data_IF_399134606958
#
_entry.id   IF_399134606958
#
_cell.length_a   1.000
_cell.length_b   1.000
_cell.length_c   1.000
_cell.angle_alpha   90.00
_cell.angle_beta   90.00
_cell.angle_gamma   90.00
#
_symmetry.space_group_name_H-M   'P 1'
#
loop_
_entity.id
_entity.type
_entity.pdbx_description
1 polymer ?
#
# COMPACT_ATOMS: atom_id res chain seq x y z
N UNK A 1 -6.78 10.62 8.03
CA UNK A 1 -5.13 10.43 7.31
C UNK A 1 -4.09 10.19 8.32
N UNK A 2 -4.64 9.45 9.51
CA UNK A 2 -3.53 9.09 10.32
C UNK A 2 -3.05 9.90 11.44
N UNK A 3 -1.87 9.75 12.26
CA UNK A 3 -1.35 11.18 13.18
C UNK A 3 -0.96 12.02 12.49
N UNK A 4 -1.42 13.39 13.03
CA UNK A 4 -0.48 14.69 12.07
C UNK A 4 0.60 15.21 12.72
N UNK A 5 1.67 15.06 11.86
CA UNK A 5 2.87 15.44 12.37
C UNK A 5 3.08 16.98 11.86
N UNK A 6 3.02 17.41 11.20
CA UNK A 6 2.76 19.20 11.37
C UNK A 6 2.96 19.23 9.95
N UNK A 7 2.54 20.54 9.89
CA UNK A 7 2.86 21.59 8.38
C UNK A 7 4.32 21.65 8.16
N UNK A 8 4.79 21.65 6.69
CA UNK A 8 6.04 22.08 6.14
C UNK A 8 6.11 23.08 6.09
N UNK A 9 7.47 23.81 6.82
CA UNK A 9 8.02 25.25 6.27
C UNK A 9 7.83 25.60 5.06
N UNK A 10 7.35 27.10 4.48
CA UNK A 10 7.90 27.32 3.34
C UNK A 10 8.49 28.61 3.03
N UNK A 11 10.19 27.75 2.84
CA UNK A 11 10.99 28.55 2.61
C UNK A 11 11.43 29.16 1.23
N UNK A 12 11.15 27.92 0.26
CA UNK A 12 11.33 27.92 -1.55
C UNK A 12 10.57 27.32 -2.31
N UNK A 13 10.42 27.83 -3.55
CA UNK A 13 9.53 27.28 -4.67
C UNK A 13 8.15 26.80 -4.13
N UNK A 14 7.45 27.55 -3.48
CA UNK A 14 6.26 27.18 -2.86
C UNK A 14 6.27 26.23 -2.13
N UNK A 15 6.70 25.42 -1.36
CA UNK A 15 6.62 24.33 -0.49
C UNK A 15 5.58 24.55 0.27
N UNK A 16 4.56 23.84 0.65
CA UNK A 16 4.01 23.91 1.46
C UNK A 16 2.99 22.32 1.38
N UNK A 17 2.22 22.46 2.74
CA UNK A 17 1.41 21.01 2.63
C UNK A 17 1.27 20.54 3.95
N UNK A 18 0.91 19.53 4.84
CA UNK A 18 0.56 19.01 5.86
C UNK A 18 1.02 17.29 5.94
N UNK A 19 1.67 17.02 6.52
CA UNK A 19 2.33 15.65 6.83
C UNK A 19 1.72 15.16 7.62
N UNK A 20 1.21 13.44 7.35
CA UNK A 20 0.40 12.76 8.42
C UNK A 20 1.17 11.13 8.06
N UNK A 21 1.41 10.56 9.51
CA UNK A 21 1.89 9.42 9.89
C UNK A 21 0.58 8.40 9.75
N UNK A 22 0.66 7.84 8.80
CA UNK A 22 -0.25 6.53 8.01
C UNK A 22 -0.42 5.35 8.65
N UNK A 23 1.16 4.96 8.71
CA UNK A 23 1.47 3.62 9.89
C UNK A 23 2.95 4.37 10.77
N UNK A 24 3.29 2.99 10.55
CA UNK A 24 5.07 3.05 10.78
C UNK A 24 5.95 3.45 9.55
N UNK A 25 5.44 3.29 8.06
CA UNK A 25 6.68 3.35 7.39
C UNK A 25 5.77 4.46 6.34
N UNK A 26 4.51 4.81 6.26
CA UNK A 26 4.05 5.33 5.04
C UNK A 26 3.70 6.66 5.86
N UNK A 27 3.84 7.61 4.88
CA UNK A 27 2.98 9.00 5.27
C UNK A 27 1.90 9.91 3.92
N UNK A 28 1.52 10.63 4.53
CA UNK A 28 0.41 11.38 3.67
C UNK A 28 0.90 12.46 3.76
N UNK A 29 1.21 12.73 2.55
CA UNK A 29 1.60 14.68 2.79
C UNK A 29 -0.08 15.45 1.61
N UNK A 30 -0.58 15.67 2.81
CA UNK A 30 -1.67 16.83 2.09
C UNK A 30 -1.26 18.09 1.47
N UNK A 31 -2.78 17.94 0.69
CA UNK A 31 -2.47 19.61 -0.27
C UNK A 31 -0.90 20.04 -0.42
N UNK A 32 -0.39 19.44 -0.96
CA UNK A 32 1.15 19.04 -1.25
C UNK A 32 1.21 20.04 -2.48
N UNK A 33 2.45 21.10 -2.82
CA UNK A 33 2.07 22.42 -3.43
C UNK A 33 3.76 22.54 -3.76
N UNK A 34 4.12 22.68 -4.80
CA UNK A 34 6.03 23.11 -5.46
C UNK A 34 5.56 23.38 -6.54
N UNK A 35 6.77 24.77 -7.33
CA UNK A 35 5.97 25.09 -8.29
C UNK A 35 6.64 24.21 -9.34
N UNK A 36 8.12 23.34 -9.17
CA UNK A 36 8.36 22.36 -10.19
C UNK A 36 10.16 23.37 -11.16
N UNK A 37 10.60 24.26 -10.51
CA UNK A 37 11.44 24.93 -10.81
C UNK A 37 13.01 24.77 -10.57
N UNK A 38 13.03 23.88 -9.07
CA UNK A 38 14.51 23.27 -8.70
C UNK A 38 14.85 22.37 -9.53
N UNK A 39 16.26 22.22 -10.23
CA UNK A 39 16.56 21.55 -10.69
C UNK A 39 16.57 19.62 -10.19
N UNK A 40 17.33 19.34 -9.34
CA UNK A 40 17.30 18.16 -8.59
C UNK A 40 16.27 18.41 -7.50
N UNK A 41 15.32 18.73 -7.14
CA UNK A 41 14.47 18.49 -5.81
C UNK A 41 13.61 16.75 -5.76
N UNK A 42 14.33 16.54 -4.67
CA UNK A 42 13.29 15.55 -4.19
C UNK A 42 12.73 15.29 -2.66
N UNK A 43 11.80 14.35 -2.62
CA UNK A 43 11.52 13.94 -1.25
C UNK A 43 13.00 13.54 -0.49
N UNK A 44 13.18 14.08 1.03
CA UNK A 44 13.94 13.62 2.29
C UNK A 44 13.72 13.28 3.59
N UNK A 45 14.14 12.15 3.78
CA UNK A 45 13.55 12.01 5.62
C UNK A 45 15.66 11.78 5.94
N UNK A 46 15.80 12.20 7.54
CA UNK A 46 17.17 11.81 7.81
C UNK A 46 16.66 12.19 9.46
N UNK A 47 18.16 11.99 10.22
CA UNK A 47 18.45 11.31 11.45
C UNK A 47 19.10 12.87 11.92
N UNK A 48 19.79 13.34 11.36
CA UNK A 48 20.33 14.70 11.98
C UNK A 48 19.06 15.88 12.82
N UNK A 49 19.55 16.31 13.84
CA UNK A 49 18.85 17.34 14.11
C UNK A 49 18.03 18.44 13.44
N UNK A 50 18.55 18.99 12.50
CA UNK A 50 18.37 19.81 11.28
C UNK A 50 17.96 18.93 9.83
N UNK A 51 17.31 19.40 8.69
CA UNK A 51 17.44 19.26 7.78
C UNK A 51 18.57 19.37 7.00
N UNK A 52 19.56 18.06 6.30
CA UNK A 52 21.06 18.44 5.94
C UNK A 52 21.50 17.34 4.92
N UNK A 53 22.22 17.26 4.07
CA UNK A 53 22.68 16.23 3.54
C UNK A 53 23.03 14.93 3.97
N UNK A 54 23.66 15.44 5.42
CA UNK A 54 24.51 13.99 6.15
C UNK A 54 23.20 13.81 7.12
N UNK A 55 23.22 12.18 7.09
CA UNK A 55 22.27 11.05 7.26
C UNK A 55 21.06 10.88 6.79
N UNK A 56 20.63 11.66 5.81
CA UNK A 56 19.90 12.19 4.58
C UNK A 56 19.22 10.93 4.29
N UNK A 57 17.90 10.58 3.67
CA UNK A 57 17.48 9.38 2.63
C UNK A 57 16.89 10.13 1.65
N UNK A 58 17.03 10.11 0.48
CA UNK A 58 15.84 10.28 -0.66
C UNK A 58 14.78 9.03 -0.50
N UNK A 59 14.00 9.68 -0.78
CA UNK A 59 12.74 8.88 -1.00
C UNK A 59 12.38 8.94 -2.28
N UNK A 60 11.28 7.50 -2.58
CA UNK A 60 10.95 7.67 -4.04
C UNK A 60 9.94 8.34 -4.06
N UNK A 61 9.09 8.90 -4.99
CA UNK A 61 7.87 10.07 -5.30
C UNK A 61 6.86 8.93 -5.42
N UNK A 62 5.27 9.59 -5.38
CA UNK A 62 4.59 8.66 -5.24
C UNK A 62 4.32 7.74 -6.01
N UNK A 63 4.62 8.04 -7.42
CA UNK A 63 4.53 6.94 -8.36
C UNK A 63 6.07 5.91 -8.48
N UNK A 64 6.92 5.84 -7.45
CA UNK A 64 8.03 4.85 -7.47
C UNK A 64 9.32 5.24 -7.91
N UNK A 65 8.88 6.67 -8.78
CA UNK A 65 10.14 7.39 -9.40
C UNK A 65 11.22 7.87 -8.23
N UNK A 66 12.99 7.60 -9.15
CA UNK A 66 14.02 8.33 -8.21
C UNK A 66 14.42 9.26 -8.82
N UNK A 67 13.42 10.30 -9.82
CA UNK A 67 13.90 11.19 -10.47
C UNK A 67 13.66 12.27 -9.84
N UNK A 68 13.60 13.93 -10.11
CA UNK A 68 13.60 14.83 -9.44
C UNK A 68 11.80 15.08 -9.87
N UNK A 69 11.39 15.76 -8.67
CA UNK A 69 10.02 15.92 -8.63
C UNK A 69 9.58 17.05 -9.14
N UNK A 70 8.33 16.64 -9.76
CA UNK A 70 7.44 16.95 -10.86
C UNK A 70 6.70 18.22 -9.87
N UNK A 71 5.92 19.11 -10.72
CA UNK A 71 5.21 19.99 -10.40
C UNK A 71 4.11 19.73 -9.35
N UNK A 72 3.53 20.25 -8.44
CA UNK A 72 2.47 19.99 -7.72
C UNK A 72 1.63 20.87 -7.48
N UNK A 73 0.26 20.80 -7.82
CA UNK A 73 -0.76 21.80 -7.28
C UNK A 73 -2.29 21.60 -6.20
N UNK A 74 -1.94 21.42 -5.07
CA UNK A 74 -2.74 21.29 -4.15
C UNK A 74 -2.88 19.56 -3.83
N UNK A 75 -2.03 19.00 -4.42
CA UNK A 75 -1.90 17.73 -4.58
C UNK A 75 -1.69 16.35 -3.23
N UNK A 76 -2.61 15.43 -2.85
CA UNK A 76 -2.46 14.64 -1.60
C UNK A 76 -1.74 13.43 -2.50
N UNK A 77 -0.56 13.25 -1.83
CA UNK A 77 -0.04 11.87 -2.09
C UNK A 77 1.01 11.20 -0.96
N UNK A 78 1.07 9.68 -0.88
CA UNK A 78 1.54 8.78 0.18
C UNK A 78 3.24 8.61 -0.24
N UNK A 79 4.15 8.48 0.28
CA UNK A 79 4.77 7.76 0.40
C UNK A 79 5.63 6.68 1.48
N UNK A 80 6.04 6.13 0.74
CA UNK A 80 6.89 5.35 1.42
C UNK A 80 8.23 5.33 2.54
N UNK A 81 8.61 4.98 3.51
CA UNK A 81 9.93 4.94 4.18
C UNK A 81 10.75 3.75 3.41
N UNK A 82 11.70 3.85 3.67
CA UNK A 82 12.84 3.05 3.33
C UNK A 82 12.93 1.92 3.61
N UNK A 83 12.55 0.47 3.36
CA UNK A 83 12.79 -0.77 3.81
C UNK A 83 13.87 -0.91 5.12
N UNK A 84 13.28 -1.83 6.25
CA UNK A 84 13.32 -1.72 6.99
C UNK A 84 13.68 -0.26 8.44
N UNK A 85 13.48 0.74 7.63
CA UNK A 85 12.83 1.68 8.58
C UNK A 85 11.90 2.09 8.95
N UNK A 86 11.55 2.70 9.88
CA UNK A 86 10.31 3.46 10.22
C UNK A 86 10.55 5.36 10.48
N UNK A 87 8.96 5.74 10.86
CA UNK A 87 9.12 7.30 11.10
C UNK A 87 9.93 7.38 12.46
N UNK A 88 10.31 6.81 13.44
CA UNK A 88 10.60 6.78 14.84
C UNK A 88 12.49 7.07 14.47
N UNK A 89 12.86 6.41 13.14
CA UNK A 89 13.78 6.43 12.84
C UNK A 89 14.69 7.99 12.17
N UNK A 90 13.58 8.88 12.15
CA UNK A 90 13.69 10.16 11.10
C UNK A 90 13.50 11.25 12.42
N UNK A 91 14.23 12.39 12.55
CA UNK A 91 13.95 13.53 13.02
C UNK A 91 13.32 14.83 12.00
N UNK A 92 13.39 14.46 10.98
CA UNK A 92 12.47 15.16 9.59
C UNK A 92 12.46 14.67 8.64
N UNK A 93 11.36 15.06 7.75
CA UNK A 93 11.03 14.93 6.45
C UNK A 93 11.09 16.52 5.63
N UNK A 94 11.67 16.37 4.35
CA UNK A 94 11.78 17.49 3.70
C UNK A 94 11.57 17.55 1.97
N UNK A 95 11.36 18.69 1.34
CA UNK A 95 11.73 18.85 0.35
C UNK A 95 13.03 19.92 -0.05
N UNK A 96 13.88 18.57 -0.68
CA UNK A 96 15.10 19.21 -0.70
C UNK A 96 15.87 18.90 -2.25
N UNK A 97 16.66 19.98 -2.58
CA UNK A 97 17.69 19.96 -3.98
C UNK A 97 18.87 19.62 -3.61
N UNK A 98 19.48 18.79 -4.48
CA UNK A 98 20.67 18.41 -4.49
C UNK A 98 21.97 19.06 -4.86
N UNK A 99 21.19 19.80 -6.17
CA UNK A 99 22.36 20.83 -6.99
C UNK A 99 22.50 21.84 -6.28
N UNK A 100 21.72 22.45 -5.16
CA UNK A 100 21.97 23.39 -4.64
C UNK A 100 22.13 23.28 -2.37
N UNK A 101 21.84 21.89 -2.82
CA UNK A 101 22.42 21.49 -1.19
C UNK A 101 21.27 22.16 -0.82
N UNK A 102 19.79 22.58 -0.73
CA UNK A 102 19.09 23.55 0.19
C UNK A 102 17.55 22.84 0.41
N UNK A 103 17.12 23.08 1.76
CA UNK A 103 16.24 22.76 1.86
C UNK A 103 15.28 23.59 1.71
N UNK A 104 13.97 23.44 0.59
CA UNK A 104 12.89 24.09 0.25
C UNK A 104 11.58 24.03 1.07
N UNK A 105 11.87 23.06 1.85
CA UNK A 105 10.69 23.39 2.90
C UNK A 105 10.14 21.76 3.39
N UNK A 106 10.36 21.92 4.99
CA UNK A 106 10.75 20.75 6.03
C UNK A 106 9.66 21.17 7.35
N UNK A 107 9.34 19.33 8.03
CA UNK A 107 8.96 19.39 8.77
C UNK A 107 9.58 18.22 9.61
N UNK A 108 9.53 18.69 11.09
CA UNK A 108 10.35 18.17 12.48
C UNK A 108 9.42 16.66 12.47
N UNK A 109 10.00 15.45 12.67
CA UNK A 109 9.04 13.94 12.94
C UNK A 109 9.35 14.18 14.97
N UNK A 110 8.38 14.57 15.55
CA UNK A 110 8.42 13.98 16.61
C UNK A 110 8.62 12.95 17.20
N UNK A 111 9.53 12.85 18.15
CA UNK A 111 9.93 11.64 18.89
C UNK A 111 8.94 11.21 19.75
N UNK A 112 8.17 12.02 20.15
CA UNK A 112 6.87 11.15 20.52
C UNK A 112 5.83 10.67 19.54
N UNK A 113 5.99 10.74 18.27
CA UNK A 113 4.93 10.74 17.69
C UNK A 113 4.20 9.13 17.60
N UNK A 114 3.03 8.97 18.05
CA UNK A 114 2.68 7.96 18.30
C UNK A 114 2.03 7.86 16.49
N UNK A 115 2.33 6.61 15.43
CA UNK A 115 1.30 6.53 14.63
C UNK A 115 0.34 5.69 14.51
N UNK A 116 -0.25 5.46 14.21
CA UNK A 116 -1.62 4.45 13.67
C UNK A 116 -0.92 2.76 13.84
N UNK A 117 -1.55 2.25 13.98
CA UNK A 117 -1.00 0.49 13.93
C UNK A 117 -2.26 -0.62 13.52
N UNK A 118 -1.96 -1.39 13.14
CA UNK A 118 -3.76 -2.52 12.65
C UNK A 118 -3.24 -3.23 14.52
N UNK A 119 -4.64 -3.99 14.72
CA UNK A 119 -5.06 -4.25 15.90
C UNK A 119 -5.52 -5.39 15.73
N UNK A 120 -5.10 -6.48 16.79
CA UNK A 120 -6.07 -7.29 17.03
C UNK A 120 -7.23 -7.23 17.58
N UNK A 121 -8.33 -8.23 17.33
CA UNK A 121 -9.33 -8.35 17.57
C UNK A 121 -9.78 -10.07 17.77
N UNK A 122 -10.77 -10.58 18.72
CA UNK A 122 -11.17 -11.62 19.02
C UNK A 122 -11.63 -12.45 17.99
N UNK A 123 -11.04 -14.24 17.73
CA UNK A 123 -11.45 -15.04 16.65
C UNK A 123 -13.19 -15.32 16.81
N UNK A 124 -13.25 -15.70 15.54
CA UNK A 124 -14.52 -16.50 15.04
C UNK A 124 -14.86 -17.74 15.55
N UNK A 125 -15.84 -18.20 16.67
CA UNK A 125 -16.09 -19.57 16.80
C UNK A 125 -17.99 -18.99 17.32
N UNK A 126 -17.64 -20.51 16.57
CA UNK A 126 -19.47 -20.82 16.22
C UNK A 126 -19.69 -21.58 15.98
N UNK A 127 -20.87 -22.49 14.91
CA UNK A 127 -21.61 -23.11 14.34
C UNK A 127 -21.25 -23.28 12.77
N UNK A 128 -21.69 -24.64 11.96
CA UNK A 128 -21.24 -24.32 10.68
C UNK A 128 -19.78 -24.93 10.52
N UNK A 129 -18.88 -25.52 11.47
CA UNK A 129 -17.30 -25.25 11.58
C UNK A 129 -17.20 -23.88 11.54
N UNK A 130 -17.78 -22.71 11.88
CA UNK A 130 -17.06 -21.57 11.34
C UNK A 130 -15.99 -21.24 12.82
N UNK A 131 -14.89 -20.89 12.35
CA UNK A 131 -13.78 -20.57 13.28
C UNK A 131 -12.67 -19.82 12.19
N UNK A 132 -11.77 -19.50 12.65
CA UNK A 132 -10.52 -18.64 12.92
C UNK A 132 -9.67 -18.11 13.46
N UNK A 133 -8.59 -17.92 13.13
CA UNK A 133 -7.44 -17.24 14.50
C UNK A 133 -7.75 -15.64 14.65
N UNK A 134 -7.49 -14.91 15.99
CA UNK A 134 -7.95 -13.97 16.19
C UNK A 134 -7.08 -12.57 14.31
N UNK A 135 -8.55 -12.12 14.55
CA UNK A 135 -9.01 -11.43 13.34
C UNK A 135 -8.07 -10.07 13.57
N UNK A 136 -7.30 -9.71 12.37
CA UNK A 136 -6.34 -8.38 12.50
C UNK A 136 -7.42 -7.17 11.91
N UNK A 137 -7.61 -6.18 12.20
CA UNK A 137 -8.38 -4.61 11.44
C UNK A 137 -6.77 -4.48 10.92
N UNK A 138 -6.15 -4.12 9.95
CA UNK A 138 -5.32 -3.84 9.05
C UNK A 138 -5.54 -2.13 9.10
N UNK A 139 -6.29 -2.10 8.83
CA UNK A 139 -6.74 -0.29 8.20
C UNK A 139 -8.26 0.02 8.86
N UNK A 140 -8.47 1.32 8.33
CA UNK A 140 -10.03 1.45 8.50
C UNK A 140 -10.91 1.04 7.68
N UNK A 141 -10.86 -0.14 6.52
CA UNK A 141 -11.47 -0.55 5.75
C UNK A 141 -11.27 -1.88 5.51
N UNK A 142 -10.06 -2.72 5.99
CA UNK A 142 -9.73 -4.32 5.52
C UNK A 142 -9.49 -4.78 6.88
N UNK A 143 -10.23 -5.93 6.44
CA UNK A 143 -10.24 -7.35 7.70
C UNK A 143 -8.83 -8.31 7.30
N UNK A 144 -8.29 -8.11 7.90
CA UNK A 144 -7.19 -9.79 7.70
C UNK A 144 -7.80 -11.26 8.67
N UNK A 145 -8.28 -11.79 8.12
CA UNK A 145 -8.97 -13.07 8.83
C UNK A 145 -8.03 -14.32 8.91
N UNK A 146 -7.35 -14.93 9.72
CA UNK A 146 -6.35 -15.75 9.35
C UNK A 146 -7.24 -17.55 9.38
N UNK A 147 -6.29 -18.31 8.83
CA UNK A 147 -7.39 -19.41 9.15
C UNK A 147 -8.82 -20.01 9.48
N UNK A 148 -9.36 -19.08 8.16
CA UNK A 148 -10.79 -19.28 8.51
C UNK A 148 -11.00 -20.56 7.19
N UNK A 149 -12.17 -20.75 8.29
CA UNK A 149 -13.26 -21.87 8.20
C UNK A 149 -15.11 -21.74 8.38
N UNK A 150 -15.42 -22.80 7.24
CA UNK A 150 -16.70 -22.64 7.33
C UNK A 150 -17.21 -23.85 6.54
N UNK A 151 -17.87 -24.84 6.86
CA UNK A 151 -18.84 -25.93 6.16
C UNK A 151 -19.66 -25.63 4.90
N UNK A 152 -19.93 -24.70 4.29
CA UNK A 152 -20.56 -24.47 3.42
C UNK A 152 -22.03 -24.77 2.64
N UNK A 153 -22.65 -25.27 4.37
CA UNK A 153 -24.14 -26.36 4.38
C UNK A 153 -25.00 -25.13 4.22
N UNK A 154 -25.14 -23.94 4.78
CA UNK A 154 -25.96 -22.93 4.78
C UNK A 154 -26.07 -22.13 3.55
N UNK A 155 -27.97 -22.37 3.00
CA UNK A 155 -28.21 -22.07 2.04
C UNK A 155 -27.49 -20.24 1.80
N UNK A 156 -27.86 -19.26 2.28
CA UNK A 156 -27.43 -18.25 2.10
C UNK A 156 -26.36 -17.54 3.56
N UNK A 157 -25.09 -18.22 3.87
CA UNK A 157 -24.15 -17.58 4.81
C UNK A 157 -23.90 -16.49 3.49
N UNK A 158 -23.14 -15.45 4.71
CA UNK A 158 -22.78 -13.85 4.25
C UNK A 158 -21.43 -13.78 5.28
N UNK A 159 -20.98 -12.44 4.61
CA UNK A 159 -19.73 -12.06 5.64
C UNK A 159 -21.00 -10.62 6.12
N UNK A 160 -20.74 -10.15 7.43
CA UNK A 160 -21.71 -9.38 8.01
C UNK A 160 -21.24 -8.37 8.74
N UNK A 161 -21.75 -7.48 8.77
CA UNK A 161 -21.23 -6.11 9.68
C UNK A 161 -22.46 -5.60 10.32
N UNK A 162 -21.76 -4.80 11.02
CA UNK A 162 -23.24 -3.59 11.62
C UNK A 162 -22.99 -3.14 13.24
N UNK A 163 -23.94 -2.39 13.62
CA UNK A 163 -23.86 -1.89 14.67
C UNK A 163 -24.02 -2.23 15.83
N UNK A 164 -22.83 -1.45 17.03
CA UNK A 164 -23.27 -2.26 18.40
C UNK A 164 -22.62 -4.02 18.26
N UNK A 165 -22.47 -4.44 19.51
CA UNK A 165 -21.97 -5.95 19.84
C UNK A 165 -22.22 -7.02 19.26
N UNK A 166 -23.60 -7.33 18.47
CA UNK A 166 -24.42 -7.50 18.59
C UNK A 166 -24.87 -8.47 16.87
N UNK A 167 -24.77 -9.18 15.85
CA UNK A 167 -25.55 -9.22 14.58
C UNK A 167 -26.92 -9.43 14.75
N UNK A 168 -27.58 -8.17 14.03
CA UNK A 168 -29.60 -8.59 13.52
C UNK A 168 -29.22 -8.38 12.11
N UNK A 169 -30.70 -8.89 11.99
CA UNK A 169 -31.28 -8.88 10.37
C UNK A 169 -30.71 -7.24 9.51
N UNK A 170 -30.67 -6.47 10.10
CA UNK A 170 -30.46 -4.65 9.61
C UNK A 170 -28.92 -4.60 9.49
N UNK A 171 -28.23 -5.65 9.68
CA UNK A 171 -26.87 -5.38 9.59
C UNK A 171 -26.08 -5.35 7.90
N UNK A 172 -25.00 -5.17 7.56
CA UNK A 172 -24.67 -4.69 6.12
C UNK A 172 -23.99 -5.88 5.57
N UNK A 173 -24.05 -6.41 4.46
CA UNK A 173 -23.13 -7.68 3.30
C UNK A 173 -22.61 -6.56 3.56
N UNK A 174 -21.08 -7.50 3.26
CA UNK A 174 -20.02 -7.30 3.16
C UNK A 174 -19.27 -8.17 1.85
N UNK A 175 -18.44 -7.68 0.64
CA UNK A 175 -18.09 -8.69 -0.73
C UNK A 175 -17.03 -9.89 0.30
N UNK A 176 -17.22 -11.19 -0.45
CA UNK A 176 -15.77 -11.72 0.12
C UNK A 176 -14.57 -11.02 -0.79
N UNK A 177 -13.44 -12.24 -0.60
CA UNK A 177 -12.28 -12.02 -0.97
C UNK A 177 -12.11 -11.69 -2.48
N UNK A 178 -13.14 -12.01 -3.07
CA UNK A 178 -13.32 -11.46 -4.83
C UNK A 178 -14.48 -10.76 -4.83
N UNK A 179 -14.91 -9.70 -4.41
CA UNK A 179 -16.02 -8.72 -4.38
C UNK A 179 -17.08 -9.31 -5.32
N UNK A 180 -17.44 -10.52 -3.76
CA UNK A 180 -18.95 -11.36 -4.50
C UNK A 180 -19.58 -11.11 -3.06
N UNK A 181 -20.95 -10.82 -3.40
CA UNK A 181 -21.63 -10.51 -2.01
C UNK A 181 -22.68 -12.32 -1.83
N UNK A 182 -22.24 -13.18 -2.89
CA UNK A 182 -23.07 -14.32 -2.79
C UNK A 182 -22.90 -15.37 -2.12
N UNK A 183 -24.36 -16.25 -1.94
CA UNK A 183 -23.49 -17.33 -0.13
C UNK A 183 -22.26 -17.70 -0.20
N UNK A 184 -21.91 -18.11 0.69
CA UNK A 184 -20.16 -18.18 0.98
C UNK A 184 -19.96 -19.47 0.75
N UNK A 185 -18.78 -19.74 -0.13
CA UNK A 185 -18.59 -21.22 -0.32
C UNK A 185 -17.96 -21.88 1.16
N UNK A 186 -17.55 -23.30 0.94
CA UNK A 186 -17.07 -23.64 2.04
C UNK A 186 -15.80 -23.01 1.94
N UNK A 187 -14.94 -22.69 3.51
CA UNK A 187 -13.94 -22.12 3.68
C UNK A 187 -13.28 -23.54 4.70
N UNK A 188 -11.99 -23.57 4.34
CA UNK A 188 -11.06 -24.83 5.06
C UNK A 188 -9.90 -23.99 5.64
N UNK A 189 -9.59 -23.54 6.34
CA UNK A 189 -8.27 -22.87 7.44
C UNK A 189 -7.69 -21.95 6.41
N UNK A 190 -8.41 -21.14 5.74
CA UNK A 190 -8.27 -20.14 4.61
C UNK A 190 -7.60 -18.60 4.84
N UNK A 191 -6.37 -18.14 4.78
CA UNK A 191 -6.52 -16.83 4.86
C UNK A 191 -7.22 -15.87 4.28
N UNK A 192 -7.74 -14.92 4.73
CA UNK A 192 -9.35 -14.05 3.94
C UNK A 192 -8.57 -12.61 3.98
N UNK A 193 -8.51 -11.57 3.12
CA UNK A 193 -8.50 -10.64 3.54
C UNK A 193 -9.68 -9.49 2.55
N UNK A 194 -10.76 -9.01 3.67
CA UNK A 194 -11.96 -8.90 3.33
C UNK A 194 -12.01 -6.98 3.87
N UNK A 195 -12.55 -6.54 2.43
CA UNK A 195 -12.69 -4.74 2.19
C UNK A 195 -13.87 -4.70 2.62
N UNK A 196 -14.38 -3.55 3.61
CA UNK A 196 -15.35 -2.93 4.09
C UNK A 196 -15.98 -2.22 2.73
N UNK A 197 -17.35 -2.06 2.27
CA UNK A 197 -17.68 -1.67 1.01
C UNK A 197 -18.22 -0.12 1.10
N UNK A 198 -17.95 0.79 0.36
CA UNK A 198 -18.09 1.90 0.20
C UNK A 198 -17.40 2.75 1.20
N UNK A 199 -18.03 3.76 1.81
CA UNK A 199 -17.11 4.58 2.69
C UNK A 199 -17.25 4.09 3.93
N UNK A 200 -17.63 2.46 4.15
CA UNK A 200 -17.95 1.92 5.19
C UNK A 200 -16.40 1.60 6.42
N UNK A 201 -16.77 2.12 7.76
CA UNK A 201 -15.27 2.04 8.30
C UNK A 201 -15.20 1.46 9.60
N UNK A 202 -14.00 0.44 9.87
CA UNK A 202 -14.09 -0.25 11.17
C UNK A 202 -14.74 0.56 12.32
N UNK A 203 -14.89 1.86 12.29
CA UNK A 203 -15.62 3.13 13.33
C UNK A 203 -17.06 3.25 13.59
N UNK A 204 -17.54 2.61 12.02
CA UNK A 204 -18.64 2.69 11.93
C UNK A 204 -19.51 1.06 12.40
N UNK A 205 -18.89 0.13 12.63
CA UNK A 205 -19.49 -1.34 13.20
C UNK A 205 -18.85 -1.49 14.57
N UNK A 206 -19.59 -2.74 15.43
CA UNK A 206 -19.36 -3.28 16.53
C UNK A 206 -19.08 -4.32 16.48
N UNK A 207 -19.27 -4.82 15.40
CA UNK A 207 -18.88 -6.63 14.74
C UNK A 207 -18.83 -7.00 13.71
N UNK A 208 -18.20 -7.95 13.42
CA UNK A 208 -17.94 -8.70 11.81
C UNK A 208 -18.41 -10.06 12.23
N UNK A 209 -19.23 -10.66 11.47
CA UNK A 209 -19.86 -11.79 12.03
C UNK A 209 -19.71 -13.15 10.67
N UNK A 210 -20.35 -14.17 10.15
CA UNK A 210 -20.46 -15.20 9.22
C UNK A 210 -22.51 -15.16 9.83
N UNK A 211 -23.13 -14.45 8.66
CA UNK A 211 -24.86 -14.22 9.30
C UNK A 211 -25.38 -15.36 7.97
N UNK A 212 -26.38 -16.19 8.39
CA UNK A 212 -27.43 -16.58 7.35
C UNK A 212 -28.55 -16.14 7.24
N UNK A 213 -28.91 -15.60 5.97
CA UNK A 213 -29.74 -14.22 5.88
C UNK A 213 -30.92 -15.03 5.42
N UNK A 214 -30.84 -16.06 4.39
CA UNK A 214 -32.32 -16.64 4.38
C UNK A 214 -32.95 -17.13 5.77
N UNK A 215 -32.12 -17.37 6.70
CA UNK A 215 -33.07 -17.79 7.97
C UNK A 215 -32.87 -16.87 9.54
N UNK A 216 -31.64 -15.69 9.16
CA UNK A 216 -31.75 -14.66 9.84
C UNK A 216 -30.80 -15.07 11.55
N UNK A 217 -29.93 -15.94 10.94
CA UNK A 217 -29.08 -16.78 12.27
C UNK A 217 -27.91 -15.82 11.83
N UNK A 218 -27.38 -15.67 13.54
CA UNK A 218 -25.79 -15.51 13.49
C UNK A 218 -24.53 -17.03 13.95
N UNK A 219 -24.48 -17.42 12.91
CA UNK A 219 -22.82 -18.99 12.84
C UNK A 219 -22.17 -18.07 13.69
N UNK A 220 -21.52 -17.47 13.76
CA UNK A 220 -20.32 -16.38 14.76
C UNK A 220 -20.38 -14.84 14.36
N UNK A 221 -19.81 -14.53 15.79
CA UNK A 221 -18.99 -13.12 15.72
C UNK A 221 -18.03 -12.76 15.98
N UNK A 222 -17.27 -11.52 15.88
CA UNK A 222 -16.31 -10.72 16.88
C UNK A 222 -16.66 -9.95 16.88
N UNK A 223 -16.73 -8.88 18.27
CA UNK A 223 -16.95 -7.61 18.43
C UNK A 223 -15.63 -6.98 18.34
N UNK A 224 -15.77 -5.63 17.55
CA UNK A 224 -15.21 -4.67 17.47
C UNK A 224 -14.83 -3.88 18.21
N UNK A 225 -14.04 -3.85 19.57
CA UNK A 225 -14.27 -2.74 20.43
C UNK A 225 -13.53 -1.32 19.93
N UNK A 226 -14.11 -0.21 20.22
CA UNK A 226 -13.72 1.21 19.76
C UNK A 226 -12.36 1.35 20.37
N UNK A 227 -12.10 0.92 21.76
CA UNK A 227 -11.10 1.39 22.42
C UNK A 227 -9.77 0.80 21.98
N UNK A 228 -10.14 -1.03 21.09
CA UNK A 228 -8.74 -1.20 20.63
C UNK A 228 -8.70 -0.76 18.78
N UNK A 229 -9.92 -0.49 18.37
CA UNK A 229 -9.79 0.37 17.13
C UNK A 229 -9.23 2.14 17.24
N UNK A 230 -9.50 2.26 18.17
CA UNK A 230 -9.13 4.18 18.11
C UNK A 230 -7.67 4.83 17.52
N UNK A 231 -6.82 3.82 17.08
CA UNK A 231 -5.58 3.92 16.14
C UNK A 231 -5.19 3.54 15.48
N UNK A 232 -6.38 2.44 14.64
CA UNK A 232 -6.06 1.72 13.62
C UNK A 232 -6.12 2.84 11.50
N UNK A 233 -4.98 2.38 10.81
CA UNK A 233 -4.85 2.97 9.88
C UNK A 233 -5.38 3.48 9.50
N UNK A 234 -5.87 4.79 8.98
CA UNK A 234 -6.37 4.72 7.61
C UNK A 234 -6.09 4.02 6.18
N UNK A 235 -6.94 3.34 5.75
CA UNK A 235 -7.75 3.06 4.42
C UNK A 235 -6.64 4.08 3.07
N UNK A 236 -6.00 3.33 2.45
CA UNK A 236 -5.57 4.69 1.14
C UNK A 236 -6.83 4.91 0.41
N UNK A 237 -7.68 3.73 0.03
CA UNK A 237 -9.18 4.35 -0.66
C UNK A 237 -9.90 5.74 0.21
N UNK A 238 -10.02 5.39 1.57
CA UNK A 238 -10.41 6.34 2.36
C UNK A 238 -9.78 7.66 1.78
N UNK A 239 -7.98 7.89 1.66
CA UNK A 239 -7.46 8.74 1.95
C UNK A 239 -7.26 9.73 0.20
N UNK A 240 -8.13 8.96 -0.49
CA UNK A 240 -8.36 9.30 -2.25
C UNK A 240 -6.87 8.84 -2.55
N UNK A 241 -6.21 8.27 -2.71
CA UNK A 241 -4.92 7.25 -3.02
C UNK A 241 -4.43 6.51 -3.17
N UNK A 242 -3.58 6.24 -4.17
CA UNK A 242 -3.09 4.55 -4.30
C UNK A 242 -1.85 4.71 -3.63
N UNK A 243 -1.54 2.78 -3.30
CA UNK A 243 -0.71 2.39 -2.96
C UNK A 243 0.60 3.34 -4.17
N UNK A 244 1.92 3.17 -3.31
CA UNK A 244 2.70 4.12 -3.83
C UNK A 244 3.28 2.44 -4.64
N UNK A 245 3.60 2.42 -5.68
CA UNK A 245 3.42 1.46 -6.36
C UNK A 245 5.17 0.46 -5.73
N UNK A 246 5.23 -0.97 -5.88
CA UNK A 246 5.77 -1.17 -5.01
C UNK A 246 6.96 -1.65 -6.31
N UNK A 247 8.35 -1.25 -6.42
CA UNK A 247 8.78 -1.90 -7.15
C UNK A 247 9.26 -3.55 -6.98
N UNK A 248 9.20 -3.85 -8.48
CA UNK A 248 9.27 -5.62 -8.70
C UNK A 248 10.91 -5.14 -8.19
N UNK A 249 11.38 -6.46 -7.21
CA UNK A 249 12.85 -6.44 -7.05
C UNK A 249 13.28 -7.22 -8.31
N UNK A 250 14.72 -6.81 -8.64
CA UNK A 250 15.22 -7.20 -10.44
C UNK A 250 15.10 -8.46 -9.49
N UNK A 251 14.72 -9.89 -9.66
CA UNK A 251 14.41 -11.21 -9.91
C UNK A 251 16.61 -11.23 -10.10
N UNK A 252 17.18 -11.28 -9.30
CA UNK A 252 18.49 -12.36 -9.61
C UNK A 252 18.65 -12.81 -10.99
N UNK A 253 18.82 -12.20 -11.99
CA UNK A 253 19.53 -13.35 -13.33
C UNK A 253 20.22 -14.41 -13.01
N UNK A 254 19.62 -15.49 -12.84
CA UNK A 254 20.55 -16.54 -12.77
C UNK A 254 21.47 -16.21 -13.58
N UNK A 255 22.39 -16.05 -13.35
CA UNK A 255 24.13 -16.36 -14.15
C UNK A 255 23.59 -17.41 -14.88
N UNK A 256 23.10 -17.62 -16.16
CA UNK A 256 23.43 -18.95 -17.15
C UNK A 256 24.72 -18.78 -17.35
N UNK A 257 25.66 -20.02 -17.16
CA UNK A 257 26.49 -20.75 -17.11
C UNK A 257 26.54 -20.73 -18.86
N UNK A 258 27.46 -19.89 -19.65
CA UNK A 258 27.33 -20.54 -21.14
C UNK A 258 28.15 -21.72 -21.53
N UNK A 259 27.49 -22.45 -21.82
CA UNK A 259 28.19 -23.77 -22.52
C UNK A 259 29.49 -23.40 -23.61
N UNK A 260 30.49 -23.79 -23.13
CA UNK A 260 31.75 -24.23 -23.69
C UNK A 260 31.39 -24.44 -24.98
N UNK A 261 32.53 -23.42 -25.98
CA UNK A 261 32.02 -23.60 -27.41
C UNK A 261 33.06 -25.33 -27.90
N UNK A 262 32.19 -25.85 -28.33
CA UNK A 262 32.66 -27.33 -29.33
C UNK A 262 33.16 -26.09 -30.14
N UNK A 263 34.63 -27.03 -30.62
CA UNK A 263 35.20 -27.16 -32.04
C UNK A 263 34.94 -28.02 -32.81
N UNK A 264 34.10 -28.37 -33.89
CA UNK A 264 33.43 -29.42 -34.23
C UNK A 264 33.26 -28.49 -36.07
N UNK A 265 34.14 -28.88 -37.01
CA UNK A 265 33.97 -29.26 -38.12
C UNK A 265 33.28 -29.21 -38.87
N UNK A 266 32.53 -28.64 -40.05
CA UNK A 266 31.87 -29.28 -41.71
C UNK A 266 31.99 -28.95 -42.51
N UNK A 267 33.07 -28.86 -43.07
CA UNK A 267 33.03 -28.31 -45.14
C UNK A 267 32.39 -27.08 -45.67
N UNK A 268 33.23 -27.16 -46.51
CA UNK A 268 32.95 -25.71 -47.67
C UNK A 268 32.38 -26.32 -48.57
N UNK A 269 31.68 -26.05 -49.16
CA UNK A 269 31.53 -26.36 -50.81
C UNK A 269 30.55 -25.31 -51.42
N UNK A 270 30.95 -23.90 -51.93
CA UNK A 270 30.55 -23.09 -53.15
C UNK A 270 30.57 -21.86 -53.58
N UNK A 271 31.69 -21.80 -54.32
CA UNK A 271 32.01 -20.46 -55.00
C UNK A 271 31.33 -20.21 -56.20
N UNK A 272 31.29 -19.15 -56.81
CA UNK A 272 30.64 -18.44 -57.61
C UNK A 272 30.08 -17.92 -59.34
N UNK A 273 29.08 -17.54 -59.73
CA UNK A 273 30.14 -17.20 -61.20
C UNK A 273 29.85 -15.48 -60.91
N UNK A 274 30.56 -15.05 -61.84
CA UNK A 274 30.97 -13.46 -62.03
C UNK A 274 30.14 -12.81 -63.07
N UNK A 275 29.88 -11.48 -62.40
CA UNK A 275 29.47 -10.30 -63.32
C UNK A 275 29.43 -10.62 -64.97
N UNK A 276 28.07 -9.36 -64.83
CA UNK A 276 28.07 -8.65 -66.53
C UNK A 276 26.96 -7.80 -66.31
N UNK A 277 27.20 -6.45 -66.18
CA UNK A 277 27.01 -5.16 -67.19
C UNK A 277 24.92 -4.14 -66.80
N UNK A 278 25.06 -3.08 -66.01
CA UNK A 278 24.40 -1.95 -65.96
C UNK A 278 23.62 -1.89 -67.15
N UNK A 279 22.44 -1.37 -67.50
CA UNK A 279 22.75 0.37 -67.71
C UNK A 279 21.50 1.13 -66.68
N UNK A 280 21.91 1.95 -66.61
CA UNK A 280 21.45 3.42 -65.70
C UNK A 280 20.43 4.00 -66.90
N UNK A 281 18.96 4.55 -66.22
CA UNK A 281 18.91 5.71 -66.53
C UNK A 281 18.06 6.64 -65.82
N UNK A 282 18.14 8.41 -65.93
CA UNK A 282 18.54 9.41 -65.63
C UNK A 282 17.57 10.28 -64.72
N UNK A 283 17.67 11.14 -64.27
CA UNK A 283 17.19 12.28 -63.89
C UNK A 283 16.22 12.51 -62.77
#
# INVERSE_FOLDING_TARGET
YGSEVGALSELQHGVRGKLYAVDSRTVYLKDFNYDGVGPAAYFYVGTSKTPSARGAVRLRDERGGAGPLRKYRGESITLSLPDGSTLKDYAWFSVWCDDYSVNFGSVEIPKSLEYPKPAKVGALRGVHGVSSDPIVVVDAQTLLIPNFSYDGEAPDAKFWVGRGDKPSPEGIRIPDENGKETPLRKYDKKTIVLTLPGELTVFDIGHFAIWCEAFTVNFAHVTLPRAVLSNVPPSLKMLGVSPQFPVAEPQQAAVGEYPPRDQGTWNSAYSPPRSHDLPSLPA
#
